data_IF_017638641435
#
_entry.id   IF_017638641435
#
_cell.length_a   1.000
_cell.length_b   1.000
_cell.length_c   1.000
_cell.angle_alpha   90.00
_cell.angle_beta   90.00
_cell.angle_gamma   90.00
#
_symmetry.space_group_name_H-M   'P 1'
#
loop_
_entity.id
_entity.type
_entity.pdbx_description
1 polymer ?
#
# COMPACT_ATOMS: atom_id res chain seq x y z
N UNK A 1 -16.48 20.56 -1.01
CA UNK A 1 -14.72 20.30 -0.75
C UNK A 1 -15.25 18.82 -0.60
N UNK A 2 -16.23 18.25 0.01
CA UNK A 2 -16.79 16.52 0.37
C UNK A 2 -16.41 16.41 -0.73
N UNK A 3 -17.01 16.50 -1.55
CA UNK A 3 -16.42 15.68 -3.41
C UNK A 3 -15.25 15.31 -3.66
N UNK A 4 -14.13 16.70 -3.29
CA UNK A 4 -13.57 16.98 -4.00
C UNK A 4 -12.43 15.44 -3.65
N UNK A 5 -12.47 15.47 -2.01
CA UNK A 5 -11.93 14.57 -1.38
C UNK A 5 -11.90 13.07 -1.50
N UNK A 6 -13.07 12.65 -1.88
CA UNK A 6 -13.28 11.15 -2.47
C UNK A 6 -13.25 11.10 -3.57
N UNK A 7 -13.02 11.83 -4.47
CA UNK A 7 -12.46 11.57 -5.53
C UNK A 7 -10.70 11.53 -5.85
N UNK A 8 -10.06 12.46 -4.53
CA UNK A 8 -8.67 12.30 -3.96
C UNK A 8 -8.63 10.54 -3.25
N UNK A 9 -9.49 10.19 -2.56
CA UNK A 9 -9.17 9.01 -2.24
C UNK A 9 -9.46 7.87 -2.85
N UNK A 10 -10.24 7.77 -3.81
CA UNK A 10 -10.32 6.93 -5.17
C UNK A 10 -9.19 7.08 -6.17
N UNK A 11 -8.10 7.96 -6.27
CA UNK A 11 -6.94 7.86 -7.18
C UNK A 11 -6.10 7.34 -5.80
N UNK A 12 -5.96 7.17 -4.53
CA UNK A 12 -4.95 6.73 -3.86
C UNK A 12 -5.03 5.22 -4.55
N UNK A 13 -3.46 4.56 -4.85
CA UNK A 13 -3.65 3.10 -5.18
C UNK A 13 -4.13 2.47 -4.04
N UNK A 14 -4.75 1.57 -4.01
CA UNK A 14 -4.92 0.48 -2.84
C UNK A 14 -3.78 -0.09 -2.38
N UNK A 15 -4.25 -0.20 -1.27
CA UNK A 15 -3.32 -0.41 -0.31
C UNK A 15 -2.56 -1.74 -0.85
N UNK A 16 -1.18 -2.12 -1.34
CA UNK A 16 -0.58 -3.40 -1.55
C UNK A 16 -1.00 -4.23 -0.46
N UNK A 17 -1.80 -4.90 -0.55
CA UNK A 17 -2.11 -5.86 0.55
C UNK A 17 -0.75 -6.80 0.77
N UNK A 18 -0.80 -6.91 2.37
CA UNK A 18 0.62 -7.47 2.91
C UNK A 18 1.07 -8.74 2.40
N UNK A 19 1.86 -8.82 1.65
CA UNK A 19 2.27 -10.29 1.07
C UNK A 19 2.92 -11.23 2.14
N UNK A 20 2.12 -12.51 2.10
CA UNK A 20 2.35 -13.60 2.69
C UNK A 20 2.78 -14.51 2.04
N UNK A 21 3.86 -15.41 1.91
CA UNK A 21 4.01 -17.32 1.73
C UNK A 21 4.54 -17.76 2.86
N UNK A 22 3.39 -18.53 3.18
CA UNK A 22 3.48 -19.67 4.01
C UNK A 22 4.52 -20.70 3.40
N UNK A 23 4.60 -21.84 4.45
CA UNK A 23 5.72 -22.91 4.11
C UNK A 23 5.31 -24.03 2.90
N UNK A 24 6.05 -24.47 2.16
CA UNK A 24 6.01 -25.23 0.83
C UNK A 24 4.44 -25.94 0.79
N UNK A 25 3.43 -25.40 -0.02
CA UNK A 25 2.24 -26.42 0.19
C UNK A 25 3.08 -28.02 -0.74
N UNK A 26 2.05 -29.05 0.23
CA UNK A 26 2.14 -30.07 0.10
C UNK A 26 1.30 -30.54 -1.88
N UNK A 27 2.22 -30.06 -2.75
CA UNK A 27 1.73 -30.29 -4.61
C UNK A 27 0.20 -29.92 -4.38
N UNK A 28 0.19 -29.58 -5.58
CA UNK A 28 0.48 -29.37 -7.22
C UNK A 28 1.15 -27.83 -7.33
N UNK A 29 2.17 -26.95 -7.26
CA UNK A 29 2.65 -25.53 -7.95
C UNK A 29 2.20 -24.49 -6.78
N UNK A 30 2.74 -24.39 -6.14
CA UNK A 30 2.11 -22.66 -5.58
C UNK A 30 2.25 -21.52 -6.78
N UNK A 31 0.88 -21.12 -6.96
CA UNK A 31 0.58 -20.15 -8.06
C UNK A 31 1.76 -18.97 -8.25
N UNK A 32 3.21 -18.76 -7.34
CA UNK A 32 3.73 -17.65 -7.01
C UNK A 32 5.38 -18.22 -6.95
N UNK A 33 5.19 -19.01 -7.34
CA UNK A 33 7.01 -19.72 -7.26
C UNK A 33 7.52 -20.20 -8.65
N UNK A 34 8.89 -19.79 -9.46
CA UNK A 34 9.43 -20.19 -10.56
C UNK A 34 11.08 -21.35 -10.15
N UNK A 35 10.84 -22.32 -10.48
CA UNK A 35 11.72 -22.91 -10.33
C UNK A 35 12.83 -22.94 -11.58
N UNK A 36 14.27 -22.89 -11.25
CA UNK A 36 14.87 -22.93 -12.61
C UNK A 36 16.11 -23.62 -12.52
N UNK A 37 17.65 -24.03 -13.25
CA UNK A 37 18.35 -24.38 -13.19
C UNK A 37 18.01 -25.70 -12.38
N UNK A 38 17.59 -26.73 -12.40
CA UNK A 38 17.59 -28.28 -11.78
C UNK A 38 17.05 -27.96 -10.25
N UNK A 39 16.15 -26.77 -10.26
CA UNK A 39 15.38 -26.65 -9.21
C UNK A 39 14.41 -27.52 -9.12
N UNK A 40 14.19 -28.58 -8.05
CA UNK A 40 12.57 -29.74 -8.15
C UNK A 40 11.93 -29.28 -7.11
N UNK A 41 10.45 -29.31 -7.07
CA UNK A 41 10.11 -29.53 -5.77
C UNK A 41 9.80 -30.99 -5.17
N UNK A 42 10.04 -30.98 -3.99
CA UNK A 42 9.33 -32.30 -3.77
C UNK A 42 8.18 -32.18 -2.42
N UNK A 43 7.37 -33.38 -1.94
CA UNK A 43 6.50 -33.18 -1.05
C UNK A 43 6.29 -32.43 -0.15
N UNK A 44 7.43 -32.06 0.63
CA UNK A 44 7.92 -31.22 2.16
C UNK A 44 8.90 -30.70 1.60
N UNK A 45 9.92 -30.23 0.03
CA UNK A 45 11.50 -29.83 0.15
C UNK A 45 11.49 -29.45 -1.30
N UNK A 46 12.23 -28.21 -1.78
CA UNK A 46 12.90 -28.00 -2.63
C UNK A 46 14.30 -28.17 -2.70
N UNK A 47 14.28 -28.90 -4.07
CA UNK A 47 15.46 -29.54 -4.12
C UNK A 47 16.49 -28.94 -5.04
N UNK A 48 17.18 -28.80 -4.69
CA UNK A 48 18.85 -27.76 -6.03
C UNK A 48 19.29 -29.02 -5.70
N UNK A 49 19.43 -29.30 -6.90
CA UNK A 49 20.36 -30.48 -6.62
C UNK A 49 21.65 -30.25 -8.29
N UNK A 50 21.74 -28.92 -8.32
CA UNK A 50 22.79 -28.10 -8.98
C UNK A 50 23.21 -26.76 -9.07
N UNK A 51 24.35 -26.74 -8.99
CA UNK A 51 25.12 -25.37 -9.04
C UNK A 51 24.30 -24.21 -10.25
N UNK A 52 24.06 -23.66 -9.97
CA UNK A 52 22.64 -22.38 -10.77
C UNK A 52 21.18 -22.74 -10.07
N UNK A 53 21.22 -23.71 -9.34
CA UNK A 53 18.91 -23.97 -8.98
C UNK A 53 18.84 -22.69 -8.07
N UNK A 54 17.38 -22.43 -9.01
CA UNK A 54 17.55 -21.02 -7.94
C UNK A 54 15.68 -21.19 -8.50
N UNK A 55 15.23 -20.64 -7.20
CA UNK A 55 13.72 -20.52 -6.53
C UNK A 55 13.77 -19.04 -6.72
N UNK A 56 12.66 -18.57 -7.15
CA UNK A 56 12.26 -17.40 -7.04
C UNK A 56 10.55 -17.01 -7.12
N UNK A 57 10.14 -16.42 -6.47
CA UNK A 57 9.21 -15.57 -6.76
C UNK A 57 8.48 -15.43 -8.27
N UNK A 58 7.21 -15.33 -8.54
CA UNK A 58 6.56 -15.27 -9.75
C UNK A 58 6.22 -13.69 -9.98
N UNK A 59 6.08 -12.85 -8.78
CA UNK A 59 5.34 -11.83 -8.82
C UNK A 59 6.47 -10.73 -7.72
N UNK A 60 6.82 -9.87 -8.00
CA UNK A 60 7.23 -8.93 -7.82
C UNK A 60 6.73 -8.29 -6.21
N UNK A 61 6.85 -8.32 -5.12
CA UNK A 61 6.66 -7.65 -3.82
C UNK A 61 6.93 -6.55 -3.55
N UNK A 62 6.27 -5.33 -3.02
CA UNK A 62 6.51 -3.90 -2.12
C UNK A 62 6.93 -4.48 -0.80
N UNK A 63 8.59 -4.55 -0.47
CA UNK A 63 8.71 -4.68 0.88
C UNK A 63 7.87 -3.73 1.56
N UNK A 64 7.39 -2.62 1.69
CA UNK A 64 7.32 -1.55 2.80
C UNK A 64 8.20 -1.03 3.57
N UNK A 65 8.07 -0.39 4.84
CA UNK A 65 8.93 -0.20 5.84
C UNK A 65 9.23 -1.27 6.77
N UNK A 66 9.22 -2.47 6.53
CA UNK A 66 9.78 -3.53 7.27
C UNK A 66 9.15 -5.03 6.46
N UNK A 67 10.30 -6.02 6.41
CA UNK A 67 9.81 -7.31 5.98
C UNK A 67 10.69 -8.27 6.86
N UNK A 68 9.98 -9.52 7.29
CA UNK A 68 10.84 -10.62 8.10
C UNK A 68 10.79 -11.72 7.12
N UNK A 69 11.49 -12.88 7.24
CA UNK A 69 11.60 -13.78 6.12
C UNK A 69 12.52 -14.79 6.97
N UNK A 70 11.55 -16.06 7.10
CA UNK A 70 12.04 -17.29 8.01
C UNK A 70 12.30 -18.63 6.81
N UNK A 71 13.35 -19.21 7.09
CA UNK A 71 13.25 -20.25 5.92
C UNK A 71 14.48 -21.47 6.59
N UNK A 72 14.29 -22.82 6.49
CA UNK A 72 15.08 -23.79 6.66
C UNK A 72 15.98 -24.68 5.68
N UNK A 73 17.20 -24.61 5.76
CA UNK A 73 17.36 -25.60 4.61
C UNK A 73 18.83 -26.44 5.16
N UNK A 74 19.37 -27.13 4.32
CA UNK A 74 20.94 -27.90 4.38
C UNK A 74 21.29 -27.76 3.48
N UNK A 75 22.84 -27.58 3.21
CA UNK A 75 23.92 -27.65 2.68
C UNK A 75 24.51 -29.10 2.52
N UNK A 76 25.09 -29.75 1.77
CA UNK A 76 25.26 -31.51 1.42
C UNK A 76 26.40 -30.88 0.14
N UNK A 77 28.09 -30.77 0.60
CA UNK A 77 29.24 -30.53 -0.44
C UNK A 77 29.19 -28.91 -0.14
N UNK A 78 30.63 -28.83 -0.98
CA UNK A 78 30.69 -27.56 -1.73
C UNK A 78 30.10 -26.58 -1.86
N UNK A 79 30.04 -25.35 -1.84
CA UNK A 79 29.06 -24.45 -2.19
C UNK A 79 28.26 -23.49 -1.03
N UNK A 80 27.40 -22.75 -1.98
CA UNK A 80 27.04 -21.88 -1.24
C UNK A 80 25.02 -22.00 -1.45
N UNK A 81 24.31 -21.26 -0.21
CA UNK A 81 23.61 -20.78 -0.77
C UNK A 81 23.02 -19.51 -0.43
N UNK A 82 22.39 -18.48 -1.20
CA UNK A 82 22.09 -17.59 -0.84
C UNK A 82 20.60 -17.14 -1.33
N UNK A 83 20.15 -16.28 0.18
CA UNK A 83 18.67 -15.77 -0.12
C UNK A 83 18.91 -14.28 -1.02
N UNK A 84 18.20 -13.76 -2.17
CA UNK A 84 18.52 -12.66 -2.84
C UNK A 84 17.00 -11.77 -2.90
N UNK A 85 17.05 -10.50 -3.20
CA UNK A 85 16.10 -9.38 -3.39
C UNK A 85 16.69 -8.77 -4.65
N UNK A 86 16.04 -8.78 -5.60
CA UNK A 86 16.18 -8.39 -7.13
C UNK A 86 15.13 -6.89 -7.26
N UNK A 87 15.56 -5.92 -7.25
CA UNK A 87 14.21 -5.19 -7.72
C UNK A 87 13.90 -5.17 -9.09
N UNK A 88 12.79 -4.84 -9.58
CA UNK A 88 11.78 -5.18 -10.78
C UNK A 88 11.52 -3.62 -11.27
N UNK A 89 11.89 -3.19 -12.39
CA UNK A 89 12.30 -3.84 -13.94
C UNK A 89 13.58 -4.43 -13.09
N UNK A 90 14.19 -5.38 -13.82
CA UNK A 90 15.58 -5.44 -13.32
C UNK A 90 16.67 -4.56 -14.03
N UNK A 91 17.30 -3.97 -12.90
CA UNK A 91 18.40 -2.87 -13.44
C UNK A 91 19.46 -3.70 -13.92
N UNK A 92 19.92 -3.14 -14.78
CA UNK A 92 21.68 -3.64 -15.88
C UNK A 92 22.74 -3.80 -14.51
N UNK A 93 23.03 -2.40 -13.74
CA UNK A 93 23.92 -2.58 -12.77
C UNK A 93 24.42 -3.44 -12.06
N UNK A 94 23.39 -3.90 -10.97
CA UNK A 94 23.79 -5.43 -10.26
C UNK A 94 22.37 -6.42 -10.57
N UNK A 95 22.94 -7.67 -10.52
CA UNK A 95 22.14 -8.98 -10.54
C UNK A 95 21.33 -8.83 -9.25
N UNK A 96 21.59 -8.23 -8.45
CA UNK A 96 20.87 -8.55 -6.83
C UNK A 96 21.14 -7.14 -6.12
N UNK A 97 20.09 -6.53 -5.45
CA UNK A 97 20.24 -5.40 -4.54
C UNK A 97 20.74 -5.68 -3.68
N UNK A 98 20.15 -7.33 -2.66
CA UNK A 98 20.34 -7.99 -1.40
C UNK A 98 20.82 -9.57 -1.60
N UNK A 99 21.53 -9.50 -0.75
CA UNK A 99 22.02 -11.19 -1.65
C UNK A 99 22.65 -11.47 0.39
N UNK A 100 22.08 -12.35 0.71
CA UNK A 100 22.22 -13.35 2.17
C UNK A 100 23.25 -14.65 1.56
N UNK A 101 24.34 -14.63 1.72
CA UNK A 101 25.05 -15.95 1.37
C UNK A 101 25.56 -16.62 3.20
N UNK A 102 25.29 -18.20 2.64
CA UNK A 102 25.54 -18.93 3.40
C UNK A 102 26.38 -20.14 3.12
N UNK A 103 27.72 -20.06 3.25
CA UNK A 103 28.78 -20.86 2.76
C UNK A 103 28.71 -22.16 3.72
N UNK A 104 29.03 -23.36 2.41
CA UNK A 104 29.44 -24.22 3.55
C UNK A 104 30.27 -24.59 4.66
N UNK A 105 31.63 -23.68 4.47
CA UNK A 105 32.28 -23.58 5.02
C UNK A 105 32.25 -22.53 6.53
N UNK A 106 31.31 -22.78 6.90
CA UNK A 106 30.13 -21.93 8.06
C UNK A 106 30.05 -20.43 8.09
N UNK A 107 30.36 -19.79 6.61
CA UNK A 107 30.71 -18.30 6.51
C UNK A 107 29.34 -17.88 5.81
N UNK A 108 29.14 -17.19 6.71
CA UNK A 108 27.85 -15.83 6.12
C UNK A 108 28.01 -14.42 5.84
N UNK A 109 27.65 -13.93 4.88
CA UNK A 109 27.99 -12.87 4.20
C UNK A 109 26.73 -12.05 4.05
N UNK A 110 26.57 -10.71 4.14
CA UNK A 110 25.45 -9.88 3.77
C UNK A 110 26.11 -8.92 2.49
N UNK A 111 25.39 -9.05 1.34
CA UNK A 111 26.02 -8.45 -0.10
C UNK A 111 24.60 -7.52 0.03
N UNK A 112 24.69 -6.04 -0.06
CA UNK A 112 23.83 -5.10 -0.37
C UNK A 112 24.70 -4.11 -1.89
N UNK A 113 24.21 -4.06 -2.58
CA UNK A 113 24.42 -3.34 -3.95
C UNK A 113 25.45 -3.80 -4.67
N UNK A 114 26.05 -5.13 -4.62
CA UNK A 114 27.26 -5.89 -4.83
C UNK A 114 28.59 -5.87 -3.90
N UNK A 115 27.95 -5.39 -2.82
CA UNK A 115 29.37 -5.02 -1.75
C UNK A 115 28.85 -5.82 -0.72
N UNK A 116 30.08 -6.67 -0.17
CA UNK A 116 29.81 -6.96 1.19
C UNK A 116 29.82 -6.26 2.57
N UNK A 117 28.77 -5.94 2.83
CA UNK A 117 28.58 -4.92 3.79
C UNK A 117 28.43 -5.91 5.51
N UNK A 118 28.84 -7.46 5.49
CA UNK A 118 28.83 -7.65 6.71
C UNK A 118 29.16 -9.11 6.49
N UNK A 119 30.44 -9.83 6.87
CA UNK A 119 30.14 -11.51 7.39
C UNK A 119 30.55 -11.78 8.87
N UNK A 120 30.25 -12.95 9.00
CA UNK A 120 30.55 -13.50 10.18
C UNK A 120 30.77 -15.19 10.19
N UNK A 121 31.57 -15.43 10.61
CA UNK A 121 31.09 -17.06 10.87
C UNK A 121 30.67 -17.73 12.14
N UNK A 122 29.73 -18.58 11.47
CA UNK A 122 29.00 -19.54 12.24
C UNK A 122 29.71 -20.39 12.78
N UNK A 123 29.70 -20.81 13.74
CA UNK A 123 30.43 -22.50 14.91
C UNK A 123 29.28 -23.37 14.51
N UNK A 124 28.32 -23.12 13.90
CA UNK A 124 27.74 -24.49 13.26
C UNK A 124 28.12 -25.02 11.80
N UNK A 125 29.34 -26.07 11.81
CA UNK A 125 30.16 -26.49 11.31
C UNK A 125 29.25 -27.87 10.69
N UNK A 126 29.33 -27.82 9.18
CA UNK A 126 28.39 -29.13 9.18
C UNK A 126 29.55 -30.18 9.65
N UNK A 127 28.78 -30.85 10.89
CA UNK A 127 29.47 -32.34 11.25
C UNK A 127 28.97 -33.14 10.56
N UNK A 128 29.77 -34.12 9.32
CA UNK A 128 29.39 -35.33 8.62
C UNK A 128 28.42 -35.39 7.62
N UNK A 129 27.46 -34.89 8.43
CA UNK A 129 25.84 -35.07 7.97
C UNK A 129 25.24 -34.04 7.91
N UNK A 130 24.36 -33.52 6.69
CA UNK A 130 23.42 -32.34 6.19
C UNK A 130 22.86 -31.86 7.20
N UNK A 131 23.29 -31.08 8.16
CA UNK A 131 22.91 -30.42 9.25
C UNK A 131 21.86 -29.65 8.98
N UNK A 132 20.14 -29.46 9.25
CA UNK A 132 18.99 -28.53 8.81
C UNK A 132 19.48 -27.43 9.72
N UNK A 133 19.74 -26.26 8.74
CA UNK A 133 19.83 -24.76 9.84
C UNK A 133 18.40 -23.86 9.52
N UNK A 134 17.97 -23.11 10.49
CA UNK A 134 17.01 -22.21 10.52
C UNK A 134 17.98 -21.03 10.48
N UNK A 135 16.93 -19.83 9.63
CA UNK A 135 17.84 -18.97 9.27
C UNK A 135 16.40 -17.46 9.22
N UNK A 136 16.56 -16.54 9.90
CA UNK A 136 15.73 -15.67 10.10
C UNK A 136 16.39 -14.14 10.04
N UNK A 137 15.55 -13.24 8.64
CA UNK A 137 15.96 -12.23 8.49
C UNK A 137 14.84 -11.07 8.72
N UNK A 138 15.64 -10.01 9.59
CA UNK A 138 14.55 -9.06 9.81
C UNK A 138 15.02 -7.95 9.34
N UNK A 139 14.69 -6.86 8.31
CA UNK A 139 14.59 -5.73 8.43
C UNK A 139 13.88 -4.80 8.61
N UNK A 140 13.92 -3.28 9.44
CA UNK A 140 13.56 -2.32 9.17
C UNK A 140 13.92 -0.94 9.17
N UNK A 141 13.54 -0.96 8.20
CA UNK A 141 13.58 0.77 7.75
C UNK A 141 13.36 1.89 9.12
N UNK A 142 12.60 2.12 9.47
CA UNK A 142 12.88 3.06 10.45
C UNK A 142 13.99 3.50 11.19
N UNK A 143 14.24 2.02 11.89
CA UNK A 143 15.59 2.18 12.72
C UNK A 143 16.59 1.69 11.27
N UNK A 144 16.72 1.27 10.18
CA UNK A 144 17.95 1.05 9.19
C UNK A 144 18.82 0.15 10.23
N UNK A 145 17.76 -0.92 10.31
CA UNK A 145 18.63 -1.94 10.67
C UNK A 145 18.29 -3.56 10.21
N UNK A 146 18.81 -4.55 9.77
CA UNK A 146 18.97 -5.32 9.34
C UNK A 146 20.06 -6.06 10.44
N UNK A 147 18.81 -7.34 10.55
CA UNK A 147 18.91 -8.41 11.58
C UNK A 147 19.06 -9.76 10.73
N UNK A 148 20.42 -10.42 10.99
CA UNK A 148 20.01 -12.43 10.79
C UNK A 148 20.82 -13.07 11.99
N UNK A 149 19.77 -13.86 12.46
CA UNK A 149 19.79 -15.08 13.24
C UNK A 149 19.81 -16.33 12.15
N UNK A 150 20.69 -17.02 12.90
CA UNK A 150 21.30 -18.75 12.47
C UNK A 150 21.14 -19.77 13.54
N UNK A 151 20.65 -21.00 13.35
CA UNK A 151 20.55 -21.54 14.40
C UNK A 151 20.55 -22.96 13.66
N UNK A 152 20.66 -24.08 14.13
CA UNK A 152 20.88 -25.45 13.86
C UNK A 152 19.63 -25.67 14.72
N UNK A 153 19.15 -25.65 15.48
CA UNK A 153 17.63 -26.13 16.47
C UNK A 153 16.62 -24.85 15.66
N UNK A 154 15.11 -25.45 15.80
CA UNK A 154 14.07 -24.84 15.19
C UNK A 154 13.78 -23.51 15.83
N UNK A 155 14.67 -23.79 17.02
CA UNK A 155 14.77 -22.11 18.33
C UNK A 155 14.82 -21.19 17.49
N UNK A 156 14.40 -20.03 17.64
CA UNK A 156 15.04 -18.62 17.48
C UNK A 156 15.97 -18.07 18.34
N UNK A 157 17.15 -17.66 18.31
CA UNK A 157 18.14 -17.26 19.14
C UNK A 157 17.70 -15.59 18.96
N UNK A 158 18.25 -15.73 20.53
CA UNK A 158 17.71 -14.18 21.47
C UNK A 158 18.83 -13.39 20.74
N UNK A 159 19.75 -13.73 20.46
CA UNK A 159 20.72 -12.78 19.71
C UNK A 159 21.10 -12.61 18.17
N UNK A 160 21.32 -11.73 17.38
CA UNK A 160 21.62 -11.87 15.90
C UNK A 160 22.91 -12.71 16.00
N UNK A 161 23.06 -13.29 14.88
CA UNK A 161 24.03 -13.47 14.01
C UNK A 161 25.23 -12.31 14.13
N UNK A 162 24.34 -11.47 13.07
CA UNK A 162 24.84 -10.04 12.00
C UNK A 162 23.77 -9.23 12.11
N UNK A 163 23.92 -8.24 12.84
CA UNK A 163 23.59 -6.93 13.23
C UNK A 163 23.97 -6.04 12.18
N UNK A 164 23.29 -5.32 10.88
CA UNK A 164 23.78 -3.99 10.47
C UNK A 164 22.91 -2.77 10.66
N UNK A 165 23.40 -1.95 11.38
CA UNK A 165 23.63 -0.67 11.69
C UNK A 165 24.36 0.56 11.76
N UNK A 166 24.14 1.82 11.31
CA UNK A 166 23.06 2.20 10.29
C UNK A 166 23.45 1.35 8.77
N UNK A 167 22.08 1.22 7.97
CA UNK A 167 22.39 0.87 6.89
C UNK A 167 23.07 1.50 5.66
N UNK A 168 23.33 1.04 4.89
CA UNK A 168 24.15 2.68 3.96
C UNK A 168 22.99 3.10 2.65
N UNK A 169 23.17 4.05 2.26
CA UNK A 169 22.03 4.70 1.53
C UNK A 169 21.28 3.82 0.25
N UNK A 170 22.04 2.63 -0.34
CA UNK A 170 21.75 1.69 -1.44
C UNK A 170 20.36 0.87 -0.91
N UNK A 171 20.34 0.79 0.40
CA UNK A 171 19.12 -0.30 1.33
C UNK A 171 17.96 0.07 0.66
N UNK A 172 17.93 2.32 1.31
CA UNK A 172 16.63 2.94 -0.03
C UNK A 172 15.84 2.40 -0.64
N UNK A 173 16.81 1.48 -1.24
CA UNK A 173 15.62 0.73 -2.18
C UNK A 173 14.79 -0.14 -2.48
N UNK A 174 15.37 -0.68 -0.63
CA UNK A 174 14.30 -1.79 -0.30
C UNK A 174 13.01 -1.64 -0.47
N UNK A 175 12.66 -0.40 -0.02
CA UNK A 175 11.21 0.09 0.48
C UNK A 175 10.60 1.06 -0.58
N UNK A 176 11.52 1.43 -1.67
CA UNK A 176 11.10 2.36 -3.05
C UNK A 176 10.54 1.24 -3.71
N UNK A 177 11.23 0.32 -4.07
CA UNK A 177 10.88 -0.61 -5.51
C UNK A 177 10.24 -1.62 -5.15
N UNK A 178 9.50 -2.09 -5.88
CA UNK A 178 9.05 -4.07 -5.64
C UNK A 178 10.11 -4.56 -5.98
N UNK A 179 10.02 -5.73 -5.26
CA UNK A 179 11.23 -7.11 -5.09
C UNK A 179 10.92 -8.39 -5.66
N UNK A 180 11.45 -8.96 -6.48
CA UNK A 180 11.56 -10.27 -6.27
C UNK A 180 12.56 -10.92 -5.61
N UNK A 181 11.74 -11.78 -4.78
CA UNK A 181 12.86 -12.76 -3.55
C UNK A 181 12.57 -13.94 -4.24
N UNK A 182 14.06 -14.47 -4.08
CA UNK A 182 14.61 -16.11 -4.18
C UNK A 182 15.62 -16.49 -3.88
N UNK A 183 16.03 -17.65 -3.81
CA UNK A 183 17.15 -18.61 -3.21
C UNK A 183 17.74 -18.84 -4.56
N UNK A 184 19.18 -19.06 -5.05
CA UNK A 184 20.08 -18.95 -5.63
C UNK A 184 20.75 -19.86 -5.09
N UNK A 185 21.42 -21.28 -5.76
CA UNK A 185 22.42 -22.45 -4.81
C UNK A 185 23.74 -22.35 -6.01
N UNK A 186 24.66 -22.10 -5.42
CA UNK A 186 26.05 -22.94 -5.78
C UNK A 186 26.41 -24.17 -5.26
N UNK A 187 25.80 -24.97 -4.59
CA UNK A 187 26.22 -26.21 -3.92
C UNK A 187 25.54 -26.82 -4.67
N UNK A 188 26.36 -27.92 -4.64
CA UNK A 188 25.95 -29.42 -5.60
C UNK A 188 25.00 -30.17 -4.97
N UNK A 189 24.48 -30.07 -3.97
CA UNK A 189 23.19 -30.29 -3.06
C UNK A 189 22.91 -29.71 -1.41
N UNK A 190 21.96 -28.54 -2.31
CA UNK A 190 21.14 -28.14 -1.50
C UNK A 190 19.58 -28.54 -1.25
N UNK A 191 18.86 -28.58 -0.06
CA UNK A 191 17.62 -28.99 -0.04
C UNK A 191 16.73 -27.64 0.32
N UNK A 192 15.99 -26.69 0.67
CA UNK A 192 15.32 -25.93 1.34
C UNK A 192 13.78 -26.70 1.78
N UNK A 193 13.50 -26.40 2.95
CA UNK A 193 12.58 -27.09 3.58
C UNK A 193 11.25 -26.49 3.76
N UNK A 194 11.92 -25.09 4.05
CA UNK A 194 10.76 -24.44 4.72
C UNK A 194 11.12 -22.77 3.80
N UNK A 195 9.92 -22.30 3.94
CA UNK A 195 9.93 -20.59 3.46
C UNK A 195 8.65 -19.81 3.69
N UNK A 196 8.97 -19.18 4.96
CA UNK A 196 7.99 -18.27 4.86
C UNK A 196 8.73 -16.53 4.55
N UNK A 197 8.16 -16.08 4.27
CA UNK A 197 8.27 -14.41 3.55
C UNK A 197 6.89 -13.61 3.85
N UNK A 198 6.91 -12.52 4.85
CA UNK A 198 6.25 -11.53 5.24
C UNK A 198 6.81 -10.08 4.77
N UNK A 199 5.93 -9.34 4.19
CA UNK A 199 6.23 -7.79 3.81
C UNK A 199 5.17 -7.54 4.22
N UNK A 200 5.54 -6.04 5.55
CA UNK A 200 4.57 -5.65 5.70
C UNK A 200 4.49 -4.03 4.34
N UNK A 201 3.25 -3.83 4.33
CA UNK A 201 2.96 -2.38 3.39
C UNK A 201 2.19 -1.56 4.22
N UNK A 202 1.31 -1.78 5.28
CA UNK A 202 0.62 -0.73 5.63
C UNK A 202 1.39 0.47 6.62
N UNK A 203 1.42 1.30 5.64
CA UNK A 203 2.04 2.35 6.64
C UNK A 203 1.19 3.01 8.14
N UNK A 204 0.42 1.99 8.16
CA UNK A 204 -0.75 2.51 9.37
C UNK A 204 0.27 1.35 10.56
N UNK A 205 0.97 2.89 11.53
CA UNK A 205 1.41 1.90 12.48
C UNK A 205 2.74 1.57 12.62
N UNK A 206 3.55 2.07 13.02
CA UNK A 206 5.32 2.13 13.62
C UNK A 206 5.47 0.89 13.88
N UNK A 207 4.99 -0.19 14.06
CA UNK A 207 4.82 -1.37 15.06
C UNK A 207 6.23 -1.99 13.89
N UNK A 208 7.28 -2.41 14.56
CA UNK A 208 8.03 -3.21 13.95
C UNK A 208 7.22 -4.84 13.86
N UNK A 209 7.20 -5.20 12.51
CA UNK A 209 7.06 -6.89 12.19
C UNK A 209 7.09 -7.53 13.33
N UNK A 210 6.64 -8.04 14.15
CA UNK A 210 7.08 -8.88 15.50
C UNK A 210 7.39 -10.32 14.82
N UNK A 211 8.37 -10.69 14.40
CA UNK A 211 8.95 -12.16 14.00
C UNK A 211 8.37 -13.37 14.84
N UNK A 212 8.01 -13.44 15.54
CA UNK A 212 7.57 -13.64 16.69
C UNK A 212 6.12 -14.26 15.94
N UNK A 213 5.19 -14.17 15.28
CA UNK A 213 4.16 -14.77 14.56
C UNK A 213 4.73 -15.53 13.51
N UNK A 214 6.19 -15.44 12.99
CA UNK A 214 6.57 -16.36 12.32
C UNK A 214 6.59 -17.97 12.42
N UNK A 215 6.87 -18.08 13.93
CA UNK A 215 7.50 -19.11 15.01
C UNK A 215 5.76 -19.59 15.00
N UNK A 216 4.11 -19.25 15.46
CA UNK A 216 3.20 -19.58 16.46
C UNK A 216 2.79 -20.75 15.51
N UNK A 217 3.24 -21.01 14.39
CA UNK A 217 2.84 -21.87 13.69
C UNK A 217 3.13 -23.29 13.68
N UNK A 218 2.77 -24.01 13.92
CA UNK A 218 2.71 -25.62 13.63
C UNK A 218 2.07 -25.99 12.47
N UNK A 219 2.60 -26.62 11.48
CA UNK A 219 1.22 -26.65 10.31
C UNK A 219 0.00 -26.68 10.56
N UNK A 220 -0.95 -25.58 10.41
CA UNK A 220 -1.77 -25.46 11.23
C UNK A 220 -2.67 -26.60 10.00
N UNK A 221 -3.78 -27.35 10.60
CA UNK A 221 -4.68 -27.84 10.11
C UNK A 221 -5.20 -26.97 9.71
N UNK A 222 -5.30 -26.30 8.79
CA UNK A 222 -5.99 -24.79 8.36
C UNK A 222 -7.56 -25.58 7.79
N UNK A 223 -8.52 -24.98 9.03
CA UNK A 223 -9.81 -24.43 8.42
C UNK A 223 -9.50 -23.20 7.42
N UNK A 224 -9.75 -23.65 5.98
CA UNK A 224 -10.13 -23.33 4.84
C UNK A 224 -10.19 -21.51 4.65
N UNK A 225 -9.59 -20.43 3.98
CA UNK A 225 -9.40 -19.59 3.90
C UNK A 225 -10.59 -18.79 4.21
N UNK A 226 -11.23 -17.92 4.88
CA UNK A 226 -12.48 -17.46 5.08
C UNK A 226 -12.70 -16.64 4.04
N UNK A 227 -13.69 -16.36 2.83
CA UNK A 227 -13.84 -16.02 1.33
C UNK A 227 -13.99 -14.34 2.81
N UNK A 228 -13.10 -13.49 1.76
CA UNK A 228 -13.35 -11.76 2.19
C UNK A 228 -14.74 -11.51 2.15
N UNK A 229 -15.80 -10.98 2.51
CA UNK A 229 -17.15 -10.85 2.47
C UNK A 229 -17.19 -9.39 2.16
N UNK A 230 -17.13 -9.35 0.38
CA UNK A 230 -17.33 -8.81 -0.35
C UNK A 230 -18.81 -8.36 -0.45
N UNK A 231 -19.40 -7.42 0.12
CA UNK A 231 -20.68 -7.09 0.40
C UNK A 231 -21.42 -6.84 -1.06
N UNK A 232 -21.97 -7.44 -1.65
CA UNK A 232 -22.27 -6.79 -3.26
C UNK A 232 -23.78 -5.71 -3.01
N UNK A 233 -24.14 -5.72 -1.81
CA UNK A 233 -25.23 -5.02 -1.77
C UNK A 233 -24.54 -3.31 -1.55
N UNK A 234 -23.43 -3.30 -0.52
CA UNK A 234 -22.31 -1.87 -0.76
C UNK A 234 -22.51 -1.47 -2.14
N UNK A 235 -22.02 -1.91 -3.22
CA UNK A 235 -22.15 -1.82 -4.46
C UNK A 235 -22.89 -1.02 -5.48
N UNK A 236 -24.19 -2.02 -4.93
CA UNK A 236 -25.29 -1.65 -5.59
C UNK A 236 -26.30 -0.58 -4.75
N UNK A 237 -25.91 -0.52 -3.67
CA UNK A 237 -26.13 1.07 -2.82
C UNK A 237 -25.63 2.21 -3.32
N UNK A 238 -24.35 2.16 -3.49
CA UNK A 238 -23.62 2.89 -4.58
C UNK A 238 -23.52 3.19 -5.46
N UNK A 239 -24.47 2.65 -6.71
CA UNK A 239 -24.55 2.05 -8.28
C UNK A 239 -26.05 3.48 -8.14
N UNK A 240 -26.82 2.66 -7.40
CA UNK A 240 -28.55 3.39 -7.03
C UNK A 240 -27.84 4.98 -6.97
N UNK A 241 -27.38 5.05 -5.70
CA UNK A 241 -26.75 6.91 -4.74
C UNK A 241 -26.34 7.20 -6.46
N UNK A 242 -25.63 7.00 -7.03
CA UNK A 242 -24.69 7.31 -8.36
C UNK A 242 -25.49 8.08 -9.41
N UNK A 243 -26.51 6.87 -9.54
CA UNK A 243 -27.18 6.95 -10.87
C UNK A 243 -28.53 8.31 -10.61
N UNK A 244 -28.96 8.48 -9.34
CA UNK A 244 -30.04 9.01 -8.78
C UNK A 244 -29.06 10.43 -9.14
N UNK A 245 -28.17 10.86 -8.12
CA UNK A 245 -27.36 12.10 -8.27
C UNK A 245 -27.26 12.62 -9.88
N UNK A 246 -26.96 11.43 -10.83
CA UNK A 246 -26.69 11.88 -12.42
C UNK A 246 -28.46 12.36 -12.83
N UNK A 247 -29.37 11.52 -12.70
CA UNK A 247 -30.35 11.92 -12.95
C UNK A 247 -31.13 13.42 -12.31
N UNK A 248 -30.77 13.64 -11.07
CA UNK A 248 -31.23 14.67 -10.32
C UNK A 248 -30.36 16.10 -11.50
N UNK A 249 -29.20 15.70 -11.64
CA UNK A 249 -28.61 17.10 -12.30
C UNK A 249 -28.65 17.19 -13.62
N UNK A 250 -28.80 16.03 -14.37
CA UNK A 250 -29.37 16.16 -15.85
C UNK A 250 -31.15 16.94 -15.96
N UNK A 251 -32.16 16.55 -14.93
CA UNK A 251 -32.98 17.20 -15.03
C UNK A 251 -33.01 18.77 -14.32
N UNK A 252 -31.70 18.93 -13.45
CA UNK A 252 -31.85 20.00 -13.28
C UNK A 252 -31.48 21.34 -14.16
N UNK A 253 -30.25 20.38 -15.14
CA UNK A 253 -29.43 21.71 -16.28
C UNK A 253 -30.45 21.46 -17.40
N UNK A 254 -31.56 20.59 -17.91
CA UNK A 254 -32.64 21.10 -18.49
C UNK A 254 -33.53 21.41 -18.33
N UNK A 255 -34.44 21.99 -17.00
CA UNK A 255 -35.28 22.68 -16.67
C UNK A 255 -34.39 24.40 -16.20
N UNK A 256 -33.17 23.67 -15.70
CA UNK A 256 -32.19 25.27 -16.21
C UNK A 256 -32.22 26.27 -17.26
N UNK A 257 -32.07 25.15 -18.49
CA UNK A 257 -31.66 25.57 -19.70
C UNK A 257 -32.90 25.71 -20.35
N UNK A 258 -33.96 24.96 -20.19
CA UNK A 258 -35.12 24.78 -21.29
C UNK A 258 -36.52 25.90 -20.60
N UNK A 259 -36.49 26.04 -19.13
CA UNK A 259 -37.56 26.55 -18.64
C UNK A 259 -37.25 27.95 -18.06
N UNK A 260 -36.24 28.70 -17.99
CA UNK A 260 -35.91 29.92 -18.48
C UNK A 260 -35.80 30.61 -19.37
N UNK A 261 -35.45 29.66 -20.78
CA UNK A 261 -35.97 30.75 -21.79
C UNK A 261 -37.78 30.71 -22.14
N UNK A 262 -38.28 31.65 -21.23
CA UNK A 262 -39.57 32.42 -21.34
C UNK A 262 -38.94 33.27 -23.33
N UNK A 263 -39.36 33.25 -24.21
CA UNK A 263 -39.21 34.57 -24.93
C UNK A 263 -39.83 35.55 -24.99
N UNK A 264 -38.76 36.48 -24.31
CA UNK A 264 -39.07 37.89 -24.14
C UNK A 264 -39.62 38.33 -25.73
N UNK A 265 -40.76 38.68 -25.53
CA UNK A 265 -41.94 39.07 -27.17
C UNK A 265 -40.95 40.19 -26.86
N UNK A 266 -40.79 40.87 -28.35
CA UNK A 266 -39.74 42.30 -28.54
C UNK A 266 -41.72 42.74 -28.45
N UNK A 267 -41.73 44.07 -27.75
CA UNK A 267 -43.14 44.90 -28.02
C UNK A 267 -42.90 45.56 -29.11
N UNK A 268 -43.33 45.63 -30.29
CA UNK A 268 -43.56 46.10 -31.42
C UNK A 268 -44.64 47.51 -31.05
N UNK A 269 -43.64 48.34 -31.33
CA UNK A 269 -44.79 49.64 -31.42
C UNK A 269 -45.78 49.88 -32.27
N UNK A 270 -46.90 49.67 -31.86
CA UNK A 270 -48.30 49.89 -32.64
C UNK A 270 -48.95 51.69 -32.45
N UNK A 271 -48.22 52.39 -33.26
CA UNK A 271 -48.78 53.90 -33.08
C UNK A 271 -50.75 53.29 -33.15
N UNK A 272 -51.40 54.33 -32.01
CA UNK A 272 -52.82 54.02 -31.98
C UNK A 272 -53.09 55.52 -31.21
N UNK A 273 -52.89 56.60 -31.88
CA UNK A 273 -54.58 57.42 -31.81
C UNK A 273 -54.95 58.03 -30.32
N UNK A 274 -53.96 58.48 -29.74
CA UNK A 274 -53.81 59.21 -28.42
C UNK A 274 -54.99 60.56 -28.38
N UNK A 275 -56.62 60.38 -28.53
CA UNK A 275 -57.43 61.90 -28.68
C UNK A 275 -57.43 62.54 -27.37
N UNK A 276 -56.55 63.50 -27.31
CA UNK A 276 -56.72 64.30 -25.78
C UNK A 276 -58.06 64.99 -25.67
N UNK A 277 -58.24 64.68 -24.24
CA UNK A 277 -59.42 65.56 -23.79
C UNK A 277 -59.04 66.21 -23.38
N UNK A 278 -59.08 67.41 -23.40
CA UNK A 278 -59.17 68.78 -22.69
C UNK A 278 -60.22 69.08 -21.34
N UNK A 279 -59.64 68.76 -20.40
CA UNK A 279 -60.50 69.63 -19.06
C UNK A 279 -60.30 70.85 -18.97
N UNK A 280 -60.89 71.59 -19.22
CA UNK A 280 -60.75 73.29 -18.83
C UNK A 280 -61.45 73.23 -17.25
N UNK A 281 -60.48 73.66 -16.07
CA UNK A 281 -61.00 73.81 -14.91
C UNK A 281 -60.79 75.33 -14.86
N UNK A 282 -62.03 76.15 -14.90
CA UNK A 282 -61.59 77.61 -14.63
C UNK A 282 -61.55 78.16 -12.83
N UNK A 283 -60.24 78.70 -12.80
CA UNK A 283 -59.86 79.21 -11.21
C UNK A 283 -61.37 80.02 -10.28
N UNK A 284 -61.29 80.23 -9.57
CA UNK A 284 -61.50 80.83 -8.97
C UNK A 284 -61.16 81.09 -7.25
N UNK A 285 -60.20 82.25 -7.16
CA UNK A 285 -59.41 82.82 -6.25
C UNK A 285 -60.71 83.43 -4.95
N UNK A 286 -60.37 83.48 -3.89
CA UNK A 286 -59.39 83.95 -2.81
C UNK A 286 -59.79 83.42 -1.49
N UNK A 287 -59.41 83.28 -0.21
CA UNK A 287 -58.30 84.46 0.42
C UNK A 287 -58.07 83.38 2.07
N UNK A 288 -57.20 84.71 2.59
CA UNK A 288 -56.47 84.99 3.73
C UNK A 288 -55.78 83.90 4.44
N UNK A 289 -54.39 84.16 4.84
CA UNK A 289 -53.61 83.75 5.98
C UNK A 289 -54.16 84.60 6.94
N UNK A 290 -53.89 84.10 8.45
CA UNK A 290 -52.36 84.75 8.75
C UNK A 290 -51.74 83.53 10.10
N UNK A 291 -50.17 83.55 10.04
CA UNK A 291 -49.55 82.92 11.19
C UNK A 291 -50.27 82.82 12.52
N UNK A 292 -49.77 82.13 13.08
CA UNK A 292 -48.75 82.23 14.72
C UNK A 292 -48.67 81.16 15.39
N UNK A 293 -47.35 80.53 16.06
CA UNK A 293 -47.02 80.13 17.28
C UNK A 293 -46.82 78.34 17.17
N UNK A 294 -45.35 78.17 17.63
CA UNK A 294 -45.04 77.25 18.41
C UNK A 294 -44.98 77.66 20.20
N UNK A 295 -45.03 76.54 21.27
CA UNK A 295 -43.77 75.76 21.47
C UNK A 295 -44.07 74.23 21.56
N UNK A 296 -42.46 73.45 21.81
CA UNK A 296 -42.30 72.54 22.12
C UNK A 296 -41.93 72.36 23.93
N UNK A 297 -40.89 71.74 24.31
CA UNK A 297 -41.80 70.49 24.98
C UNK A 297 -41.45 70.51 26.36
N UNK A 298 -41.72 69.34 27.03
CA UNK A 298 -40.66 68.84 28.34
C UNK A 298 -41.36 67.28 28.83
N UNK A 299 -40.49 66.37 28.92
CA UNK A 299 -39.16 66.16 30.03
C UNK A 299 -39.96 65.34 30.88
N UNK A 300 -39.51 64.12 32.17
CA UNK A 300 -38.39 63.50 31.69
C UNK A 300 -38.52 62.42 32.33
N UNK A 301 -37.90 61.08 32.20
CA UNK A 301 -36.90 60.99 33.44
C UNK A 301 -37.01 59.49 33.89
N UNK A 302 -36.01 58.43 33.40
CA UNK A 302 -34.88 58.37 34.03
C UNK A 302 -35.70 57.32 35.39
N UNK A 303 -34.61 56.00 35.32
CA UNK A 303 -33.61 55.43 36.00
C UNK A 303 -33.63 54.00 35.73
N UNK A 304 -32.40 53.51 35.82
CA UNK A 304 -31.16 52.67 35.65
C UNK A 304 -30.91 51.56 34.39
#
# INVERSE_FOLDING_TARGET
MAMALLFLLLLLPPPTAPFSLDFFPESPSPPRLALSGAASLRPTAVSMASPRARLQLTHPVALGPAFSTYFSFSLSGPGSLSFFLTPHPHPDRHPFLLAIVFDAAARVRIDLAGHTTGTAASHLAPSSAPARLHSWIHYNATSATLQLRLSATSRRPALPLLSLHPLPPSALLLRTKPMLAGFTSSATNCTLFAWAFRANNTMQHSQPLDPSHLLTTPPPHRPQPHPHHYYPWLSLLFAAACGAMLTFFLLFVWYSLLATRRPVAPVTTSDSDVVYEKIVLVGAKDDDAPAATTPSPAVAGNNN
#
